data_IF_837235363990
#
_entry.id   IF_837235363990
#
_cell.length_a   1.000
_cell.length_b   1.000
_cell.length_c   1.000
_cell.angle_alpha   90.00
_cell.angle_beta   90.00
_cell.angle_gamma   90.00
#
_symmetry.space_group_name_H-M   'P 1'
#
loop_
_entity.id
_entity.type
_entity.pdbx_description
1 polymer ?
#
# COMPACT_ATOMS: atom_id res chain seq x y z
N UNK A 1 18.99 1.29 -2.45
CA UNK A 1 17.82 2.12 -3.38
C UNK A 1 16.76 1.17 -2.71
N UNK A 2 15.86 2.68 -2.73
CA UNK A 2 14.54 1.75 -1.76
C UNK A 2 13.38 1.77 -3.46
N UNK A 3 12.74 0.47 -3.29
CA UNK A 3 11.93 -0.11 -4.62
C UNK A 3 10.47 1.11 -3.67
N UNK A 4 9.61 1.34 -5.29
CA UNK A 4 8.33 1.86 -4.63
C UNK A 4 7.66 1.39 -3.57
N UNK A 5 7.20 0.19 -3.26
CA UNK A 5 6.63 -0.54 -1.84
C UNK A 5 7.14 0.44 -0.75
N UNK A 6 8.77 0.21 -0.55
CA UNK A 6 9.25 0.35 0.13
C UNK A 6 9.05 2.06 0.83
N UNK A 7 9.50 2.98 -0.80
CA UNK A 7 8.68 4.50 -0.49
C UNK A 7 7.57 5.08 -0.02
N UNK A 8 6.74 3.97 -0.51
CA UNK A 8 5.54 4.15 0.08
C UNK A 8 4.91 3.67 1.27
N UNK A 9 5.66 2.71 1.86
CA UNK A 9 5.66 2.24 3.87
C UNK A 9 6.15 3.31 4.34
N UNK A 10 7.54 4.59 4.00
CA UNK A 10 7.81 5.15 5.09
C UNK A 10 6.95 6.41 4.45
N UNK A 11 5.64 6.74 3.35
CA UNK A 11 5.29 8.39 3.14
C UNK A 11 4.04 7.76 4.02
N UNK A 12 3.03 6.24 4.17
CA UNK A 12 1.80 6.09 4.55
C UNK A 12 2.40 5.93 6.08
N UNK A 13 3.60 5.49 6.88
CA UNK A 13 4.16 5.77 7.95
C UNK A 13 4.27 6.98 8.53
N UNK A 14 4.90 8.02 7.72
CA UNK A 14 4.49 9.68 8.38
C UNK A 14 3.59 10.29 8.17
N UNK A 15 2.37 9.53 7.76
CA UNK A 15 0.85 10.37 7.51
C UNK A 15 0.90 11.27 6.34
N UNK A 16 2.05 10.94 5.35
CA UNK A 16 2.11 12.10 4.47
C UNK A 16 0.78 11.84 3.30
N UNK A 17 0.15 11.57 3.12
CA UNK A 17 -0.78 11.60 2.45
C UNK A 17 -0.58 11.88 1.08
N UNK A 18 -0.19 13.56 0.98
CA UNK A 18 -0.39 13.55 -0.64
C UNK A 18 1.18 13.08 -1.01
N UNK A 19 2.34 12.50 -0.93
CA UNK A 19 3.12 12.10 -1.58
C UNK A 19 2.70 10.70 -1.42
N UNK A 20 1.78 9.85 -0.68
CA UNK A 20 1.29 8.82 -0.89
C UNK A 20 0.36 8.51 -2.12
N UNK A 21 -0.15 9.27 -2.34
CA UNK A 21 -1.06 9.69 -3.77
C UNK A 21 -0.55 10.00 -4.71
N UNK A 22 0.55 11.05 -4.57
CA UNK A 22 1.81 11.23 -5.42
C UNK A 22 2.37 9.75 -6.37
N UNK A 23 2.45 8.84 -5.66
CA UNK A 23 2.94 7.23 -6.02
C UNK A 23 1.82 6.88 -7.02
N UNK A 24 0.58 6.62 -7.10
CA UNK A 24 -0.51 6.05 -7.96
C UNK A 24 -0.77 7.19 -8.84
N UNK A 25 -0.68 6.24 -10.15
CA UNK A 25 -1.09 6.48 -11.19
C UNK A 25 -2.55 7.37 -11.69
N UNK A 26 -2.89 7.91 -12.52
CA UNK A 26 -4.11 8.78 -12.65
C UNK A 26 -5.21 7.52 -12.72
N UNK A 27 -5.09 6.88 -13.62
CA UNK A 27 -5.91 5.67 -13.48
C UNK A 27 -5.70 4.48 -12.52
N UNK A 28 -4.83 4.79 -11.14
CA UNK A 28 -4.97 3.37 -10.59
C UNK A 28 -5.90 2.83 -9.83
N UNK A 29 -5.66 1.45 -9.80
CA UNK A 29 -6.95 0.80 -8.87
C UNK A 29 -6.32 0.32 -7.52
N UNK A 30 -7.18 0.78 -6.67
CA UNK A 30 -6.82 0.59 -5.09
C UNK A 30 -7.80 -1.04 -4.63
N UNK A 31 -7.14 -1.75 -4.31
CA UNK A 31 -8.40 -2.97 -3.36
C UNK A 31 -7.83 -2.90 -2.37
N UNK A 32 -8.47 -2.14 -1.07
CA UNK A 32 -8.01 -1.33 -0.41
C UNK A 32 -8.07 -2.88 1.06
N UNK A 33 -7.38 -3.21 2.09
CA UNK A 33 -7.59 -3.47 2.93
C UNK A 33 -8.71 -3.11 3.52
N UNK A 34 -8.88 -2.30 3.98
CA UNK A 34 -10.33 -1.62 5.14
C UNK A 34 -11.24 -1.15 4.03
N UNK A 35 -11.37 -1.29 2.77
CA UNK A 35 -12.26 -0.99 1.95
C UNK A 35 -13.11 -1.21 1.57
N UNK A 36 -14.22 -1.93 1.19
CA UNK A 36 -15.29 -3.15 0.57
C UNK A 36 -15.60 -2.92 -0.51
N UNK A 37 -15.16 -1.88 -1.39
CA UNK A 37 -15.07 -1.73 -2.94
C UNK A 37 -13.95 -1.05 -3.53
N UNK A 38 -14.18 -1.35 -5.14
CA UNK A 38 -12.95 -1.36 -5.53
C UNK A 38 -12.34 0.40 -5.55
N UNK A 39 -11.34 0.84 -5.57
CA UNK A 39 -10.94 2.56 -5.40
C UNK A 39 -10.94 2.70 -6.77
N UNK A 40 -11.37 3.51 -7.41
CA UNK A 40 -10.48 4.18 -8.97
C UNK A 40 -10.42 5.04 -9.56
N UNK A 41 -10.52 6.09 -8.18
CA UNK A 41 -10.44 7.55 -8.06
C UNK A 41 -8.85 7.98 -7.31
N UNK A 42 -8.12 9.09 -7.88
CA UNK A 42 -7.36 9.56 -7.24
C UNK A 42 -7.58 10.36 -6.06
N UNK A 43 -9.18 10.44 -6.04
CA UNK A 43 -9.74 11.17 -4.89
C UNK A 43 -9.67 10.34 -3.97
N UNK A 44 -10.79 9.18 -4.31
CA UNK A 44 -11.24 7.75 -3.91
C UNK A 44 -9.52 7.31 -2.83
N UNK A 45 -8.80 7.53 -3.41
CA UNK A 45 -7.21 6.68 -2.95
C UNK A 45 -7.10 7.43 -1.86
N UNK A 46 -7.09 8.90 -2.21
CA UNK A 46 -6.47 9.89 -1.10
C UNK A 46 -7.57 10.07 0.25
N UNK A 47 -8.61 10.12 -0.73
CA UNK A 47 -9.92 9.60 1.17
C UNK A 47 -9.33 8.56 1.76
N UNK A 48 -9.18 7.26 1.15
CA UNK A 48 -9.04 6.32 1.91
C UNK A 48 -7.54 6.58 2.84
N UNK A 49 -6.58 6.88 2.34
CA UNK A 49 -5.28 7.18 3.02
C UNK A 49 -5.71 8.56 3.90
N UNK A 50 -6.49 9.35 3.83
CA UNK A 50 -7.12 10.67 4.57
C UNK A 50 -7.34 9.56 6.22
N UNK A 51 -8.13 8.58 5.70
CA UNK A 51 -9.07 7.92 6.52
C UNK A 51 -7.98 6.97 7.87
N UNK A 52 -7.34 6.13 6.88
CA UNK A 52 -6.34 5.60 7.51
C UNK A 52 -5.57 6.21 8.48
N UNK A 53 -4.66 7.13 7.93
CA UNK A 53 -3.66 7.92 8.86
C UNK A 53 -4.26 8.91 9.61
N UNK A 54 -5.10 8.96 9.79
CA UNK A 54 -6.21 9.68 10.88
C UNK A 54 -6.08 8.95 12.12
N UNK A 55 -6.21 7.90 12.16
CA UNK A 55 -6.19 6.81 12.95
C UNK A 55 -5.50 6.76 14.21
N UNK A 56 -5.07 6.32 15.22
CA UNK A 56 -4.25 7.24 16.13
C UNK A 56 -3.15 5.77 16.07
N UNK A 57 -1.78 6.19 16.32
CA UNK A 57 -1.21 4.97 15.94
C UNK A 57 -0.79 4.09 14.76
N UNK A 58 -0.95 5.08 13.57
CA UNK A 58 -1.60 4.04 12.10
C UNK A 58 0.12 4.05 11.36
N UNK A 59 0.11 2.61 10.77
CA UNK A 59 1.16 2.46 10.22
C UNK A 59 1.14 0.96 9.78
N UNK A 60 2.15 0.51 9.14
CA UNK A 60 1.95 -0.40 8.16
C UNK A 60 3.78 -1.00 8.48
N UNK A 61 3.89 -2.09 8.30
CA UNK A 61 5.39 -2.96 8.70
C UNK A 61 5.68 -3.72 7.28
N UNK A 62 6.14 -3.72 6.98
CA UNK A 62 6.28 -4.83 5.52
C UNK A 62 7.64 -6.09 6.09
N UNK A 63 6.92 -7.39 5.81
CA UNK A 63 7.73 -8.80 6.09
C UNK A 63 8.24 -8.68 4.74
N UNK A 64 9.77 -8.69 5.49
CA UNK A 64 11.14 -9.12 4.24
C UNK A 64 10.89 -10.20 4.11
N UNK A 65 10.78 -11.35 4.82
CA UNK A 65 10.97 -12.54 4.25
C UNK A 65 9.21 -12.63 2.98
N UNK A 66 9.56 -13.67 2.19
CA UNK A 66 8.41 -13.79 1.11
C UNK A 66 8.42 -12.80 0.44
N UNK A 67 8.94 -11.72 0.22
CA UNK A 67 8.67 -10.71 -0.74
C UNK A 67 9.28 -10.75 -2.11
N UNK A 68 8.26 -10.55 -3.03
CA UNK A 68 9.01 -10.79 -4.37
C UNK A 68 8.80 -10.15 -5.24
N UNK A 69 9.73 -10.15 -6.17
CA UNK A 69 9.68 -8.52 -7.02
C UNK A 69 10.01 -9.62 -8.68
N UNK A 70 8.83 -9.56 -9.49
CA UNK A 70 8.86 -10.07 -10.95
C UNK A 70 8.54 -9.18 -12.15
N UNK A 71 8.93 -9.32 -12.82
CA UNK A 71 9.42 -8.88 -14.20
C UNK A 71 8.16 -9.05 -14.99
N UNK A 72 7.05 -8.35 -15.23
CA UNK A 72 5.70 -8.78 -15.62
C UNK A 72 5.28 -7.84 -17.12
N UNK A 73 6.47 -6.89 -17.49
CA UNK A 73 6.44 -6.58 -18.97
C UNK A 73 7.24 -4.95 -19.03
N UNK A 74 8.10 -5.25 -20.31
CA UNK A 74 8.97 -4.21 -20.56
C UNK A 74 8.69 -2.64 -19.48
N UNK A 75 9.70 -2.74 -18.11
CA UNK A 75 9.96 -1.89 -17.41
C UNK A 75 8.28 -1.52 -16.37
N UNK A 76 7.38 -2.79 -16.49
CA UNK A 76 6.55 -3.10 -15.55
C UNK A 76 6.71 -3.90 -14.53
N UNK A 77 6.44 -4.32 -13.13
CA UNK A 77 7.03 -4.80 -12.19
C UNK A 77 5.79 -5.30 -11.27
N UNK A 78 5.88 -6.26 -10.66
CA UNK A 78 4.95 -6.97 -9.90
C UNK A 78 5.80 -7.33 -8.61
N UNK A 79 5.02 -6.47 -7.79
CA UNK A 79 5.71 -6.36 -6.21
C UNK A 79 4.97 -7.38 -5.47
N UNK A 80 4.92 -8.19 -4.74
CA UNK A 80 4.28 -9.42 -3.89
C UNK A 80 5.14 -9.61 -2.92
N UNK A 81 4.13 -9.95 -1.37
CA UNK A 81 4.13 -10.24 -0.27
C UNK A 81 3.38 -9.84 0.84
N UNK A 82 3.75 -9.70 1.62
CA UNK A 82 3.32 -9.64 3.46
C UNK A 82 3.25 -8.37 3.93
N UNK A 83 2.75 -7.86 4.42
CA UNK A 83 2.80 -6.87 5.54
C UNK A 83 1.77 -6.69 6.47
N UNK A 84 1.80 -6.20 7.53
CA UNK A 84 0.71 -5.39 8.47
C UNK A 84 0.72 -4.63 8.69
N UNK A 85 -0.61 -3.99 8.83
CA UNK A 85 -1.30 -3.02 8.94
C UNK A 85 -1.78 -2.83 10.77
N UNK A 86 -1.56 -1.75 11.28
CA UNK A 86 -1.63 -1.64 12.40
C UNK A 86 -2.17 -0.26 13.03
N UNK A 87 -3.13 -0.01 14.04
CA UNK A 87 -3.62 1.58 14.38
C UNK A 87 -3.84 0.75 15.98
N UNK A 88 -3.76 2.25 16.82
CA UNK A 88 -3.97 2.30 17.99
C UNK A 88 -3.02 2.41 18.87
N UNK A 89 -3.05 2.57 20.42
CA UNK A 89 -2.09 3.26 20.95
C UNK A 89 -2.13 2.36 22.28
N UNK A 90 -0.93 1.86 22.81
CA UNK A 90 0.01 1.48 23.95
C UNK A 90 -1.14 -0.12 24.06
N UNK A 91 -1.36 -0.72 24.79
CA UNK A 91 -2.47 -1.89 25.20
C UNK A 91 -3.61 -2.22 24.00
N UNK A 92 -3.86 -0.79 23.21
CA UNK A 92 -4.95 -1.00 22.55
C UNK A 92 -5.20 -1.30 20.87
N UNK A 93 -2.94 -1.20 20.57
CA UNK A 93 -2.83 -1.59 19.17
C UNK A 93 -3.05 -2.99 19.23
N UNK A 94 -3.58 -2.67 17.37
CA UNK A 94 -4.08 -4.36 16.78
C UNK A 94 -3.22 -4.11 15.85
N UNK A 95 -3.05 -5.35 15.12
CA UNK A 95 -2.86 -5.60 14.01
C UNK A 95 -3.07 -5.77 13.06
N UNK A 96 -3.11 -6.50 11.51
CA UNK A 96 -3.78 -6.92 10.50
C UNK A 96 -3.34 -7.00 9.77
N UNK A 97 -2.46 -8.73 9.73
CA UNK A 97 -1.38 -9.08 8.85
C UNK A 97 -2.29 -9.06 7.50
N UNK A 98 -1.49 -9.40 6.29
CA UNK A 98 -2.20 -9.04 4.57
C UNK A 98 -1.18 -9.55 4.03
N UNK A 99 -1.90 -9.52 2.90
CA UNK A 99 -1.01 -9.78 1.31
C UNK A 99 -1.13 -8.51 1.00
N UNK A 100 -0.27 -8.24 -0.27
CA UNK A 100 0.07 -6.96 -1.22
C UNK A 100 0.53 -7.77 -2.06
N UNK A 101 -0.32 -6.99 -3.80
CA UNK A 101 0.19 -6.97 -4.87
C UNK A 101 0.21 -5.17 -5.09
N UNK A 102 1.43 -5.30 -5.63
CA UNK A 102 1.81 -3.84 -6.49
C UNK A 102 2.10 -3.92 -7.76
N UNK A 103 1.34 -3.46 -8.79
CA UNK A 103 1.60 -3.06 -10.02
C UNK A 103 2.33 -2.09 -10.13
N UNK A 104 3.57 -1.79 -10.55
CA UNK A 104 4.45 -0.77 -10.65
C UNK A 104 4.93 -0.72 -12.09
N UNK A 105 4.88 0.48 -12.88
CA UNK A 105 5.06 0.83 -14.29
C UNK A 105 6.46 1.66 -13.80
N UNK A 106 7.67 1.62 -14.02
CA UNK A 106 8.78 2.03 -13.43
C UNK A 106 9.25 2.95 -14.40
N UNK A 107 9.06 3.29 -15.97
CA UNK A 107 9.23 3.74 -16.73
C UNK A 107 9.37 5.51 -16.56
N UNK A 108 10.60 5.96 -16.35
CA UNK A 108 10.00 7.69 -15.67
C UNK A 108 10.36 7.87 -14.53
N UNK A 109 8.69 8.68 -14.34
CA UNK A 109 8.96 8.32 -12.81
C UNK A 109 7.89 7.67 -12.52
N UNK A 110 8.51 6.24 -11.86
CA UNK A 110 7.64 4.94 -11.37
C UNK A 110 5.95 5.67 -10.79
N UNK A 111 5.25 4.80 -10.79
CA UNK A 111 4.04 5.15 -10.29
C UNK A 111 3.06 3.60 -9.98
N UNK A 112 2.49 3.50 -9.54
CA UNK A 112 1.81 2.23 -9.27
C UNK A 112 0.13 2.53 -10.39
N UNK A 113 0.03 1.30 -10.63
CA UNK A 113 -1.22 1.31 -11.70
C UNK A 113 -2.13 0.64 -11.12
N UNK A 114 -1.75 -0.35 -10.21
CA UNK A 114 -2.48 -1.38 -9.28
C UNK A 114 -2.18 -1.78 -8.03
N UNK A 115 -3.24 -2.00 -6.94
CA UNK A 115 -2.39 -2.39 -5.75
C UNK A 115 -3.77 -2.88 -5.22
N UNK A 116 -3.47 -4.32 -4.51
CA UNK A 116 -4.49 -4.87 -3.88
C UNK A 116 -4.31 -5.42 -2.35
N UNK A 117 -4.61 -5.48 -1.39
CA UNK A 117 -4.01 -5.38 -0.29
C UNK A 117 -5.87 -6.37 0.14
N UNK A 118 -5.40 -7.36 0.98
CA UNK A 118 -6.34 -8.26 1.58
C UNK A 118 -5.85 -8.49 3.04
N UNK A 119 -6.60 -9.34 3.63
CA UNK A 119 -6.40 -9.59 5.28
C UNK A 119 -5.59 -11.19 4.64
N UNK A 120 -5.05 -11.33 5.68
CA UNK A 120 -5.02 -13.19 5.80
C UNK A 120 -5.87 -14.00 6.24
N UNK A 121 -6.24 -14.92 5.28
CA UNK A 121 -7.00 -15.41 6.30
C UNK A 121 -7.25 -15.79 7.41
N UNK A 122 -8.27 -16.54 8.42
CA UNK A 122 -7.90 -17.14 9.20
C UNK A 122 -7.69 -18.35 9.12
N UNK A 123 -7.21 -19.58 9.02
CA UNK A 123 -6.95 -21.20 8.87
C UNK A 123 -7.07 -22.36 9.51
#
# INVERSE_FOLDING_TARGET
MKNLPEIWNEFVNAGDVDSVCSLYAEDARLLATFASSPIDSHEGIRAYFEGFTARPGAGVQFNKKGALKQIAADQCCLYTGTYSFFYGEGTDKQFFPARYSFLVDEKGDPKILHHHSSLIPNS
#
